data_IF_358273185004
#
_entry.id   IF_358273185004
#
_cell.length_a   1.000
_cell.length_b   1.000
_cell.length_c   1.000
_cell.angle_alpha   90.00
_cell.angle_beta   90.00
_cell.angle_gamma   90.00
#
_symmetry.space_group_name_H-M   'P 1'
#
loop_
_entity.id
_entity.type
_entity.pdbx_description
1 polymer ?
#
# COMPACT_ATOMS: atom_id res chain seq x y z
N UNK A 1 13.59 15.45 -5.33
CA UNK A 1 12.49 14.72 -4.75
C UNK A 1 11.68 16.14 -3.64
N UNK A 2 10.51 16.33 -4.06
CA UNK A 2 9.81 17.28 -3.26
C UNK A 2 8.40 16.54 -2.49
N UNK A 3 8.32 16.24 -1.44
CA UNK A 3 6.86 15.62 -0.46
C UNK A 3 5.80 16.47 -0.37
N UNK A 4 5.06 15.69 -0.04
CA UNK A 4 3.75 17.13 0.98
C UNK A 4 3.88 15.95 2.08
N UNK A 5 4.45 17.29 3.25
CA UNK A 5 4.68 16.52 4.70
C UNK A 5 3.24 17.44 5.39
N UNK A 6 2.42 16.46 5.53
CA UNK A 6 1.25 16.60 6.37
C UNK A 6 1.12 17.94 7.76
N UNK A 7 2.74 17.41 8.54
CA UNK A 7 2.95 18.28 9.33
C UNK A 7 3.12 19.83 8.91
N UNK A 8 3.90 19.98 8.07
CA UNK A 8 4.63 21.40 7.15
C UNK A 8 3.08 21.55 6.36
N UNK A 9 2.37 20.92 6.16
CA UNK A 9 1.44 21.31 5.31
C UNK A 9 1.40 21.90 4.20
N UNK A 10 2.43 21.29 3.70
CA UNK A 10 3.28 22.00 2.31
C UNK A 10 4.62 21.12 1.67
N UNK A 11 4.54 21.45 0.66
CA UNK A 11 5.52 20.47 -0.63
C UNK A 11 6.90 20.34 0.42
N UNK A 12 7.83 20.10 0.90
CA UNK A 12 8.95 19.86 1.20
C UNK A 12 9.87 19.07 0.48
N UNK A 13 11.13 19.49 0.42
CA UNK A 13 12.19 19.26 -0.30
C UNK A 13 13.08 17.78 0.59
N UNK A 14 12.65 16.65 -0.13
CA UNK A 14 13.28 15.77 0.64
C UNK A 14 14.75 15.69 0.50
N UNK A 15 15.24 15.82 1.92
CA UNK A 15 17.28 15.71 1.85
C UNK A 15 17.37 14.83 2.77
N UNK A 16 18.02 13.55 2.43
CA UNK A 16 17.89 12.72 3.59
C UNK A 16 19.46 13.18 4.50
N UNK A 17 19.03 12.64 6.12
CA UNK A 17 20.17 12.92 6.78
C UNK A 17 21.88 12.47 6.69
N UNK A 18 21.74 11.02 5.93
CA UNK A 18 22.76 10.69 5.70
C UNK A 18 22.94 10.81 3.76
N UNK A 19 24.06 11.25 3.70
CA UNK A 19 23.80 11.43 2.21
C UNK A 19 23.40 10.81 1.44
N UNK A 20 22.81 10.39 -0.15
CA UNK A 20 22.07 9.53 -0.68
C UNK A 20 21.53 8.28 -0.01
N UNK A 21 20.84 8.50 1.19
CA UNK A 21 20.44 6.98 2.04
C UNK A 21 19.48 7.95 2.92
N UNK A 22 18.14 7.02 2.68
CA UNK A 22 16.56 7.91 3.06
C UNK A 22 16.62 6.46 3.91
N UNK A 23 16.35 7.00 5.21
CA UNK A 23 15.71 5.65 6.52
C UNK A 23 13.98 6.45 6.01
N UNK A 24 13.16 5.01 5.76
CA UNK A 24 11.58 4.97 5.93
C UNK A 24 11.23 4.52 6.82
N UNK A 25 10.50 5.09 7.37
CA UNK A 25 9.30 4.02 8.30
C UNK A 25 7.88 4.00 7.83
N UNK A 26 7.52 3.03 7.73
CA UNK A 26 5.87 2.52 7.78
C UNK A 26 5.39 1.66 7.96
N UNK A 27 4.16 2.75 8.68
CA UNK A 27 3.05 1.61 9.47
C UNK A 27 2.81 0.08 8.48
N UNK A 28 2.74 -0.57 9.37
CA UNK A 28 1.96 -1.71 8.20
C UNK A 28 0.74 -2.36 8.86
N UNK A 29 0.20 -3.61 8.41
CA UNK A 29 -1.00 -4.08 8.76
C UNK A 29 -1.00 -4.40 10.09
N UNK A 30 -2.46 -4.73 10.98
CA UNK A 30 -2.42 -5.44 12.15
C UNK A 30 -2.76 -6.50 11.36
N UNK A 31 -2.10 -7.91 11.35
CA UNK A 31 -2.16 -9.28 11.03
C UNK A 31 -3.63 -9.94 11.71
N UNK A 32 -4.59 -10.08 11.79
CA UNK A 32 -5.69 -10.23 11.97
C UNK A 32 -6.49 -10.95 10.92
N UNK A 33 -6.41 -10.24 9.76
CA UNK A 33 -7.55 -10.45 8.48
C UNK A 33 -6.44 -10.39 7.37
N UNK A 34 -7.24 -10.62 6.16
CA UNK A 34 -6.13 -10.05 4.56
C UNK A 34 -6.14 -8.82 4.39
N UNK A 35 -5.25 -8.16 4.03
CA UNK A 35 -5.03 -6.87 4.00
C UNK A 35 -6.08 -6.23 2.65
N UNK A 36 -7.17 -5.67 2.73
CA UNK A 36 -7.96 -5.20 1.63
C UNK A 36 -6.86 -4.17 0.12
N UNK A 37 -7.35 -4.17 -0.66
CA UNK A 37 -6.77 -3.09 -1.89
C UNK A 37 -6.81 -1.78 -1.77
N UNK A 38 -7.24 -1.02 -0.63
CA UNK A 38 -7.25 -0.07 -0.05
C UNK A 38 -5.86 -0.14 1.08
N UNK A 39 -5.52 -1.13 1.73
CA UNK A 39 -4.01 -0.68 2.31
C UNK A 39 -2.97 -1.00 1.45
N UNK A 40 -3.31 -1.59 0.17
CA UNK A 40 -1.95 -2.03 -0.24
C UNK A 40 -1.69 -0.54 -1.25
N UNK A 41 -2.82 0.06 -1.40
CA UNK A 41 -2.30 1.36 -2.17
C UNK A 41 -1.55 2.30 -0.86
N UNK A 42 -1.76 2.15 0.42
CA UNK A 42 -1.19 2.83 1.60
C UNK A 42 0.65 2.16 1.51
N UNK A 43 0.79 1.05 0.81
CA UNK A 43 1.86 0.34 1.20
C UNK A 43 2.58 0.26 -0.26
N UNK A 44 1.86 0.74 -1.36
CA UNK A 44 2.83 1.07 -2.41
C UNK A 44 3.21 2.73 -2.74
N UNK A 45 2.63 3.64 -1.59
CA UNK A 45 3.10 4.74 -1.23
C UNK A 45 5.13 4.70 -0.84
N UNK A 46 5.47 3.40 0.21
CA UNK A 46 6.68 3.61 0.34
C UNK A 46 7.51 2.71 -0.57
N UNK A 47 7.08 2.49 -0.98
CA UNK A 47 7.66 1.17 -2.55
C UNK A 47 7.65 2.21 -3.40
N UNK A 48 6.73 3.56 -3.80
CA UNK A 48 7.32 4.66 -4.56
C UNK A 48 8.31 5.47 -4.11
N UNK A 49 8.18 6.19 -3.15
CA UNK A 49 9.37 6.75 -2.66
C UNK A 49 10.77 6.28 -2.91
N UNK A 50 10.68 4.56 -2.58
CA UNK A 50 12.03 4.04 -2.85
C UNK A 50 12.53 4.04 -4.03
N UNK A 51 11.49 3.72 -4.90
CA UNK A 51 11.80 3.61 -6.73
C UNK A 51 12.41 4.81 -6.52
N UNK A 52 11.43 5.93 -6.60
CA UNK A 52 12.41 7.27 -6.78
C UNK A 52 13.37 7.61 -6.45
N UNK A 53 13.56 7.29 -4.95
CA UNK A 53 15.46 7.44 -4.18
C UNK A 53 16.33 6.82 -5.08
N UNK A 54 16.05 5.53 -5.62
CA UNK A 54 16.61 4.35 -6.52
C UNK A 54 16.84 5.58 -7.83
N UNK A 55 15.85 5.69 -8.61
CA UNK A 55 16.56 6.51 -9.70
C UNK A 55 17.34 7.93 -9.65
N UNK A 56 17.06 8.54 -8.59
CA UNK A 56 18.29 9.10 -8.36
C UNK A 56 19.36 8.94 -7.69
N UNK A 57 19.99 7.48 -7.68
CA UNK A 57 21.19 6.83 -7.15
C UNK A 57 20.98 6.47 -5.70
N UNK A 58 20.02 6.82 -4.67
CA UNK A 58 19.99 6.80 -3.84
C UNK A 58 19.94 5.49 -2.99
N UNK A 59 19.93 4.98 -1.85
CA UNK A 59 19.64 4.10 -1.41
C UNK A 59 18.76 3.93 -0.19
N UNK A 60 17.70 3.10 0.09
CA UNK A 60 16.84 3.22 1.04
C UNK A 60 16.61 2.19 2.05
N UNK A 61 16.45 2.50 3.28
CA UNK A 61 16.66 1.66 4.68
C UNK A 61 15.41 1.79 4.53
N UNK A 62 14.07 0.61 4.94
CA UNK A 62 12.73 0.68 4.87
C UNK A 62 12.26 -0.27 6.26
N UNK A 63 11.45 -0.07 7.34
CA UNK A 63 11.01 -0.72 8.36
C UNK A 63 9.81 -0.38 8.42
N UNK A 64 8.86 -1.78 8.10
CA UNK A 64 7.48 -1.73 8.28
C UNK A 64 6.89 -2.98 9.13
N UNK A 65 6.59 -2.52 10.32
CA UNK A 65 6.01 -3.04 11.21
C UNK A 65 4.91 -4.51 11.05
N UNK A 66 4.66 -5.17 11.85
CA UNK A 66 3.74 -5.66 12.00
C UNK A 66 3.19 -6.02 13.30
N UNK A 67 2.04 -5.56 13.52
CA UNK A 67 1.33 -5.28 14.75
C UNK A 67 0.25 -7.03 14.52
N UNK A 68 1.07 -7.45 15.89
CA UNK A 68 0.14 -8.88 16.00
C UNK A 68 -0.08 -9.37 17.47
N UNK A 69 -0.20 -7.58 18.14
CA UNK A 69 -0.70 -7.71 19.46
C UNK A 69 -1.48 -6.20 19.29
N UNK A 70 -1.89 -5.90 20.56
CA UNK A 70 -2.25 -4.57 21.71
C UNK A 70 -3.56 -3.53 20.61
N UNK A 71 -3.68 -4.10 19.42
CA UNK A 71 -4.61 -3.28 18.49
C UNK A 71 -6.06 -3.35 18.65
N UNK A 72 -6.64 -2.77 19.94
CA UNK A 72 -7.99 -2.80 20.20
C UNK A 72 -8.95 -2.67 19.52
N UNK A 73 -10.46 -3.14 19.22
CA UNK A 73 -11.41 -2.58 18.55
C UNK A 73 -11.03 -0.65 18.55
N UNK A 74 -11.23 -0.79 19.65
CA UNK A 74 -11.67 0.91 20.06
C UNK A 74 -10.49 1.97 19.95
N UNK A 75 -9.17 1.19 19.29
CA UNK A 75 -8.19 2.38 19.72
C UNK A 75 -8.12 3.29 18.05
N UNK A 76 -8.91 3.01 17.46
CA UNK A 76 -8.93 3.86 16.29
C UNK A 76 -9.94 4.97 16.48
N UNK A 77 -10.01 6.02 17.43
CA UNK A 77 -10.63 7.08 17.60
C UNK A 77 -11.39 7.42 16.21
N UNK A 78 -11.26 7.29 15.20
CA UNK A 78 -12.24 7.46 13.56
C UNK A 78 -12.79 6.61 13.71
N UNK A 79 -14.12 6.11 14.35
CA UNK A 79 -15.36 5.06 13.61
C UNK A 79 -14.96 4.57 12.50
N UNK A 80 -13.83 3.25 12.75
CA UNK A 80 -13.45 2.42 11.61
C UNK A 80 -13.97 1.56 11.92
N UNK A 81 -15.15 1.46 11.10
CA UNK A 81 -16.93 0.69 11.12
C UNK A 81 -16.36 -0.95 11.29
N UNK A 82 -15.95 -1.35 12.30
CA UNK A 82 -16.64 -2.63 12.85
C UNK A 82 -17.62 -2.71 14.17
N UNK A 83 -18.77 -2.02 13.42
CA UNK A 83 -19.95 -1.76 14.57
C UNK A 83 -20.37 -3.11 14.67
N UNK A 84 -19.97 -3.49 15.36
CA UNK A 84 -20.92 -4.95 16.47
C UNK A 84 -20.00 -5.58 17.29
N UNK A 85 -20.17 -5.09 18.56
CA UNK A 85 -20.05 -5.81 20.04
C UNK A 85 -18.65 -6.05 20.33
N UNK A 86 -18.70 -5.44 21.27
CA UNK A 86 -17.33 -5.84 22.10
C UNK A 86 -16.19 -4.93 22.37
N UNK A 87 -16.54 -3.62 23.02
CA UNK A 87 -15.44 -2.33 23.52
C UNK A 87 -14.59 -3.51 23.82
N UNK A 88 -13.36 -3.28 23.79
CA UNK A 88 -12.10 -3.65 24.53
C UNK A 88 -11.17 -4.96 24.09
N UNK A 89 -11.59 -5.62 23.17
CA UNK A 89 -11.16 -6.78 23.06
C UNK A 89 -10.18 -6.32 21.46
N UNK A 90 -8.77 -7.79 21.89
CA UNK A 90 -7.94 -7.43 20.86
C UNK A 90 -8.35 -7.95 19.93
N UNK A 91 -8.27 -7.98 18.48
CA UNK A 91 -8.52 -8.12 17.24
C UNK A 91 -7.74 -9.47 16.88
N UNK A 92 -6.75 -9.51 17.02
CA UNK A 92 -5.74 -10.86 16.73
C UNK A 92 -6.35 -11.96 17.59
N UNK A 93 -6.83 -11.50 19.01
CA UNK A 93 -7.43 -12.88 20.02
C UNK A 93 -8.47 -13.00 19.22
N UNK A 94 -9.77 -11.88 18.73
CA UNK A 94 -10.94 -12.43 18.77
C UNK A 94 -10.93 -12.93 16.91
N UNK A 95 -10.40 -13.02 16.60
CA UNK A 95 -9.51 -13.67 15.01
C UNK A 95 -9.55 -15.44 15.53
N UNK A 96 -8.80 -15.05 16.46
CA UNK A 96 -8.01 -16.74 17.01
C UNK A 96 -9.06 -17.39 17.18
N UNK A 97 -9.84 -16.71 18.37
CA UNK A 97 -11.24 -17.07 18.70
C UNK A 97 -12.32 -17.44 17.75
N UNK A 98 -12.69 -17.26 16.67
CA UNK A 98 -13.00 -17.27 16.04
C UNK A 98 -12.69 -18.31 15.00
N UNK A 99 -11.49 -18.48 14.59
CA UNK A 99 -10.75 -19.72 13.84
C UNK A 99 -10.54 -21.08 14.71
N UNK A 100 -10.76 -20.46 15.71
CA UNK A 100 -10.55 -22.23 16.86
C UNK A 100 -8.81 -21.95 17.12
N UNK A 101 -8.31 -21.38 16.85
CA UNK A 101 -6.61 -20.99 16.53
C UNK A 101 -5.85 -20.49 17.61
N UNK A 102 -4.87 -20.93 17.45
CA UNK A 102 -3.92 -19.81 18.59
C UNK A 102 -3.31 -18.28 18.21
N UNK A 103 -3.72 -17.49 18.95
CA UNK A 103 -3.73 -15.62 18.30
C UNK A 103 -1.92 -15.59 17.30
N UNK A 104 -0.49 -16.10 17.91
CA UNK A 104 0.31 -16.52 17.18
C UNK A 104 0.32 -16.79 15.59
N UNK A 105 -0.55 -18.19 15.61
CA UNK A 105 -0.63 -19.01 14.27
C UNK A 105 -1.80 -17.98 13.45
N UNK A 106 -2.33 -17.29 13.96
CA UNK A 106 -3.70 -16.53 13.56
C UNK A 106 -2.10 -15.15 12.62
N UNK A 107 -1.90 -14.85 13.15
CA UNK A 107 -1.00 -13.49 13.10
C UNK A 107 -0.37 -13.73 11.97
N UNK A 108 0.69 -15.36 11.78
CA UNK A 108 1.54 -15.48 10.80
C UNK A 108 0.69 -15.82 9.55
N UNK A 109 -0.42 -16.31 10.30
CA UNK A 109 -1.30 -16.83 8.56
C UNK A 109 -1.42 -15.48 7.93
N UNK A 110 -2.05 -14.55 8.26
CA UNK A 110 -1.94 -13.29 7.43
C UNK A 110 -1.19 -12.21 7.40
N UNK A 111 0.07 -12.31 8.28
CA UNK A 111 1.57 -11.85 7.40
C UNK A 111 2.16 -12.46 6.30
N UNK A 112 1.80 -13.76 6.18
CA UNK A 112 2.46 -14.68 4.94
C UNK A 112 1.32 -14.07 4.02
N UNK A 113 0.19 -14.22 3.61
CA UNK A 113 -0.76 -13.92 2.96
C UNK A 113 -0.90 -12.32 2.65
N UNK A 114 -0.33 -11.47 3.81
CA UNK A 114 0.13 -9.72 3.36
C UNK A 114 1.64 -9.79 2.40
N UNK A 115 2.46 -10.77 2.87
CA UNK A 115 3.57 -10.95 1.87
C UNK A 115 3.63 -11.21 0.65
N UNK A 116 2.55 -12.28 0.30
CA UNK A 116 2.10 -12.67 -1.01
C UNK A 116 1.30 -11.33 -1.88
N UNK A 117 0.66 -10.66 -1.13
CA UNK A 117 -0.38 -9.80 -1.77
C UNK A 117 0.97 -8.38 -2.11
N UNK A 118 1.84 -8.37 -1.52
CA UNK A 118 2.75 -7.32 -1.47
C UNK A 118 3.75 -7.51 -3.29
N UNK A 119 4.50 -9.02 -3.28
CA UNK A 119 4.66 -9.66 -4.20
C UNK A 119 3.78 -9.73 -5.12
N UNK A 120 2.44 -9.73 -5.14
CA UNK A 120 1.90 -9.98 -6.19
C UNK A 120 2.07 -8.28 -6.88
N UNK A 121 1.65 -7.68 -6.12
CA UNK A 121 1.57 -5.72 -6.69
C UNK A 121 2.88 -5.54 -7.35
N UNK A 122 4.00 -6.39 -7.28
CA UNK A 122 5.22 -5.70 -7.31
C UNK A 122 6.12 -4.77 -6.22
N UNK A 123 5.05 -4.65 -5.18
CA UNK A 123 6.00 -4.00 -4.00
C UNK A 123 7.13 -5.01 -3.41
N UNK A 124 7.88 -3.70 -3.28
CA UNK A 124 9.70 -4.21 -2.69
C UNK A 124 9.43 -4.32 -1.16
N UNK A 125 9.62 -5.53 -0.89
CA UNK A 125 9.79 -5.76 0.36
C UNK A 125 10.92 -5.06 1.63
N UNK A 126 9.99 -4.48 2.66
CA UNK A 126 10.91 -3.77 3.80
C UNK A 126 12.28 -4.43 3.85
N UNK A 127 12.99 -3.74 4.27
CA UNK A 127 14.66 -4.42 4.65
C UNK A 127 14.48 -4.97 6.21
N UNK A 128 13.14 -4.53 6.70
CA UNK A 128 13.30 -5.05 8.36
C UNK A 128 11.51 -5.16 8.48
N UNK A 129 11.19 -6.16 9.04
CA UNK A 129 9.55 -6.28 9.56
C UNK A 129 9.42 -6.85 10.87
N UNK A 130 9.98 -5.91 12.23
CA UNK A 130 10.23 -5.89 13.65
C UNK A 130 8.28 -6.52 13.91
N UNK A 131 7.94 -7.10 14.33
CA UNK A 131 7.10 -7.85 15.05
C UNK A 131 6.51 -7.10 16.28
N UNK A 132 5.58 -6.50 16.71
CA UNK A 132 5.48 -6.43 17.92
C UNK A 132 5.15 -6.96 19.00
N UNK A 133 5.02 -7.82 19.01
CA UNK A 133 5.04 -9.28 19.76
C UNK A 133 6.39 -9.68 20.34
N UNK A 134 7.46 -9.39 19.58
CA UNK A 134 9.28 -9.95 19.80
C UNK A 134 9.44 -8.66 20.20
N UNK A 135 9.04 -7.96 20.22
CA UNK A 135 10.27 -6.66 20.45
C UNK A 135 9.40 -5.40 22.18
N UNK A 136 9.01 -6.28 22.86
CA UNK A 136 8.53 -6.20 24.38
C UNK A 136 9.49 -5.42 24.40
N UNK A 137 11.07 -6.08 24.80
CA UNK A 137 11.73 -5.22 25.06
C UNK A 137 12.04 -3.41 25.26
N UNK A 138 11.97 -3.50 23.74
CA UNK A 138 12.22 -2.00 23.20
C UNK A 138 10.78 -1.64 23.83
N UNK A 139 10.16 -1.49 23.80
CA UNK A 139 8.57 -0.54 24.45
C UNK A 139 8.82 -1.00 25.91
N UNK A 140 9.20 -1.72 26.80
CA UNK A 140 9.84 -1.26 27.99
C UNK A 140 10.42 -0.14 28.41
N UNK A 141 11.76 -0.29 27.82
CA UNK A 141 13.01 0.92 27.43
C UNK A 141 12.20 2.05 27.27
N UNK A 142 11.38 2.28 25.75
CA UNK A 142 10.49 3.49 25.59
C UNK A 142 10.17 3.92 26.64
N UNK A 143 8.90 3.11 27.55
CA UNK A 143 8.12 3.45 29.01
C UNK A 143 8.73 4.16 29.94
N UNK A 144 9.85 3.43 30.39
CA UNK A 144 10.55 3.66 31.42
C UNK A 144 11.48 5.07 31.02
N UNK A 145 12.12 5.12 29.64
CA UNK A 145 12.45 6.85 29.48
C UNK A 145 11.20 7.58 29.66
N UNK A 146 10.21 7.70 29.51
CA UNK A 146 8.92 7.94 29.36
C UNK A 146 8.77 8.63 30.74
N UNK A 147 8.91 7.73 31.48
CA UNK A 147 8.37 7.54 33.18
C UNK A 147 9.58 8.53 33.78
N UNK A 148 10.62 8.31 33.45
CA UNK A 148 12.14 9.21 34.03
C UNK A 148 11.97 10.98 33.58
N UNK A 149 11.23 10.86 32.55
CA UNK A 149 11.30 12.12 32.02
C UNK A 149 9.48 12.93 32.58
N UNK A 150 8.97 12.32 33.10
CA UNK A 150 7.85 12.72 33.48
C UNK A 150 7.01 12.52 32.55
N UNK A 151 6.75 12.48 31.48
CA UNK A 151 5.84 12.31 30.13
C UNK A 151 4.78 11.28 30.35
N UNK A 152 5.39 10.27 31.01
CA UNK A 152 4.49 9.16 31.26
C UNK A 152 3.73 8.80 33.23
N UNK A 153 2.85 7.89 33.51
CA UNK A 153 2.41 7.90 34.87
C UNK A 153 1.67 6.28 34.77
N UNK A 154 2.30 5.64 35.85
CA UNK A 154 1.26 4.42 36.12
C UNK A 154 -0.31 5.12 37.04
N UNK A 155 -1.04 4.51 36.21
CA UNK A 155 -2.61 4.30 37.13
C UNK A 155 -2.35 3.70 37.95
N UNK A 156 -3.84 3.92 38.63
CA UNK A 156 -4.21 2.87 40.13
C UNK A 156 -4.31 1.21 39.94
N UNK A 157 -5.06 0.99 38.56
CA UNK A 157 -4.95 -0.57 38.06
C UNK A 157 -3.66 -1.17 37.69
N UNK A 158 -2.47 -0.53 37.74
CA UNK A 158 -1.25 -0.95 37.11
C UNK A 158 -0.67 -0.94 35.80
N UNK A 159 -2.28 0.14 34.92
CA UNK A 159 -1.67 0.36 33.51
C UNK A 159 -0.87 1.37 33.35
N UNK A 160 0.50 1.80 32.13
CA UNK A 160 0.81 2.91 32.13
C UNK A 160 0.57 4.13 30.88
N UNK A 161 0.18 4.98 31.27
CA UNK A 161 -0.52 5.89 30.33
C UNK A 161 0.62 7.20 29.86
N UNK A 162 0.62 7.54 28.86
CA UNK A 162 1.35 9.40 28.64
C UNK A 162 0.23 10.01 29.07
N UNK A 163 0.85 11.28 29.38
CA UNK A 163 0.06 12.37 29.50
C UNK A 163 0.56 13.13 28.53
N UNK A 164 -1.28 13.18 27.62
CA UNK A 164 -1.12 13.69 26.56
C UNK A 164 -0.50 15.38 26.73
N UNK A 165 -0.99 16.47 28.07
CA UNK A 165 -0.59 17.51 28.30
C UNK A 165 0.87 17.56 28.64
N UNK A 166 1.46 17.04 28.73
CA UNK A 166 3.31 16.71 28.76
C UNK A 166 3.89 16.87 27.61
N UNK A 167 3.35 16.91 26.53
CA UNK A 167 3.56 17.03 25.42
C UNK A 167 3.21 18.85 24.21
N UNK A 168 3.34 19.71 24.59
CA UNK A 168 2.88 21.10 24.66
C UNK A 168 2.34 21.23 22.72
N UNK A 169 3.22 20.50 21.70
CA UNK A 169 3.40 20.14 20.50
C UNK A 169 1.96 19.02 19.92
N UNK A 170 1.11 18.50 20.77
CA UNK A 170 0.19 17.74 20.34
C UNK A 170 -0.60 18.32 19.08
N UNK A 171 -0.65 17.53 18.04
CA UNK A 171 -1.79 18.52 17.23
C UNK A 171 -1.03 18.99 16.03
N UNK A 172 0.21 18.85 15.91
CA UNK A 172 1.26 19.41 14.82
C UNK A 172 1.09 18.20 13.33
N UNK A 173 0.24 17.24 13.44
CA UNK A 173 0.22 16.75 12.60
C UNK A 173 -1.20 16.50 12.19
N UNK A 174 -1.77 16.18 13.04
CA UNK A 174 -3.44 16.17 12.78
C UNK A 174 -4.24 17.76 12.67
N UNK A 175 -3.57 18.55 13.26
CA UNK A 175 -4.65 20.23 13.44
C UNK A 175 -4.92 19.98 14.71
N UNK A 176 -5.66 18.79 15.26
CA UNK A 176 -6.40 18.90 16.54
C UNK A 176 -5.76 19.06 17.72
N UNK A 177 -6.22 20.20 18.32
CA UNK A 177 -5.58 20.82 19.49
C UNK A 177 -6.66 19.73 20.97
N UNK A 178 -5.28 19.70 21.44
CA UNK A 178 -5.69 18.97 22.58
C UNK A 178 -7.12 19.22 23.50
N UNK A 179 -6.75 20.61 23.35
CA UNK A 179 -7.98 21.09 24.47
C UNK A 179 -9.55 21.36 23.46
N UNK A 180 -9.45 20.75 22.16
CA UNK A 180 -10.58 20.77 20.91
C UNK A 180 -10.97 19.28 21.60
N UNK A 181 -10.19 18.11 22.20
CA UNK A 181 -10.70 16.42 21.99
C UNK A 181 -11.70 16.90 23.31
N UNK A 182 -12.93 16.06 22.57
CA UNK A 182 -13.77 16.19 23.78
C UNK A 182 -14.08 14.83 24.58
N UNK A 183 -14.52 14.23 25.40
CA UNK A 183 -14.41 12.47 26.00
C UNK A 183 -16.09 12.53 25.11
N UNK A 184 -15.34 11.50 24.79
CA UNK A 184 -16.77 10.35 24.63
C UNK A 184 -17.69 10.93 23.35
N UNK A 185 -17.06 11.82 22.19
CA UNK A 185 -17.70 12.26 21.14
C UNK A 185 -18.25 10.93 19.95
N UNK A 186 -18.27 9.79 20.14
CA UNK A 186 -18.54 8.21 19.44
C UNK A 186 -18.70 7.53 20.15
N UNK A 187 -18.26 7.85 21.30
CA UNK A 187 -19.20 6.28 22.56
C UNK A 187 -19.59 6.82 24.18
N UNK A 188 -20.26 6.85 24.55
CA UNK A 188 -20.68 7.45 25.94
C UNK A 188 -20.18 5.92 26.45
N UNK A 189 -18.54 6.08 26.35
CA UNK A 189 -17.85 5.82 27.20
C UNK A 189 -17.27 6.86 28.52
N UNK A 190 -18.03 6.21 29.60
CA UNK A 190 -17.83 7.22 31.23
C UNK A 190 -16.11 7.04 31.16
N UNK A 191 -15.65 8.69 31.16
CA UNK A 191 -14.18 9.03 31.36
C UNK A 191 -13.52 7.97 32.17
N UNK A 192 -12.73 7.22 31.42
CA UNK A 192 -11.83 6.03 32.17
C UNK A 192 -11.16 6.48 33.57
N UNK A 193 -12.18 5.85 34.99
CA UNK A 193 -11.27 6.82 35.99
C UNK A 193 -9.83 6.41 36.58
N UNK A 194 -9.14 6.01 35.65
CA UNK A 194 -7.84 5.35 36.04
C UNK A 194 -6.44 6.48 35.14
N UNK A 195 -7.26 7.29 34.01
CA UNK A 195 -6.51 8.55 33.46
C UNK A 195 -6.88 9.60 33.95
N UNK A 196 -5.91 10.44 34.32
CA UNK A 196 -5.74 12.14 34.84
C UNK A 196 -6.24 12.93 33.48
N UNK A 197 -6.16 12.47 32.18
CA UNK A 197 -6.90 13.50 31.15
C UNK A 197 -7.51 12.55 30.24
N UNK A 198 -8.57 12.96 29.77
CA UNK A 198 -9.35 12.00 29.03
C UNK A 198 -8.77 11.66 27.45
N UNK A 199 -7.69 12.67 27.28
CA UNK A 199 -7.28 12.38 26.24
C UNK A 199 -5.58 11.72 26.58
N UNK A 200 -5.11 11.08 27.38
CA UNK A 200 -4.40 10.82 27.62
C UNK A 200 -3.86 8.66 27.17
N UNK A 201 -3.60 8.25 26.76
CA UNK A 201 -3.69 7.06 25.94
C UNK A 201 -2.39 5.94 26.66
N UNK A 202 -2.64 4.55 26.65
CA UNK A 202 -2.24 3.72 26.94
C UNK A 202 -0.51 3.03 26.79
N UNK A 203 0.16 3.42 26.91
CA UNK A 203 1.52 2.57 26.52
C UNK A 203 1.60 1.13 27.12
N UNK A 204 0.83 0.95 27.76
CA UNK A 204 0.41 0.03 28.56
C UNK A 204 -0.49 -0.53 29.14
N UNK A 205 -1.06 -1.28 28.80
CA UNK A 205 -2.11 -2.19 29.21
C UNK A 205 -2.27 -3.30 30.24
N UNK A 206 -2.78 -3.07 31.58
CA UNK A 206 -3.08 -4.15 32.45
C UNK A 206 -3.94 -5.56 32.10
N UNK A 207 -3.49 -6.74 31.89
CA UNK A 207 -4.39 -7.91 31.56
C UNK A 207 -4.91 -8.28 32.19
N UNK A 208 -6.86 -8.40 31.82
CA UNK A 208 -7.33 -8.84 32.93
C UNK A 208 -7.27 -10.34 32.95
N UNK A 209 -7.56 -11.45 34.00
CA UNK A 209 -7.37 -12.21 34.49
C UNK A 209 -7.65 -12.98 33.70
N UNK A 210 -8.53 -12.86 32.76
CA UNK A 210 -9.30 -13.93 31.77
C UNK A 210 -8.45 -13.71 30.43
N UNK A 211 -7.31 -13.15 29.94
CA UNK A 211 -6.42 -12.94 29.11
C UNK A 211 -5.55 -13.31 29.28
N UNK A 212 -5.38 -14.99 28.86
CA UNK A 212 -4.23 -15.77 28.64
C UNK A 212 -3.45 -15.75 27.64
N UNK A 213 -2.97 -14.81 26.90
CA UNK A 213 -2.32 -15.01 25.73
C UNK A 213 -2.22 -13.49 25.05
N UNK A 214 -0.84 -13.50 24.82
CA UNK A 214 -0.24 -12.14 24.26
C UNK A 214 -0.21 -10.91 25.47
N UNK A 215 0.53 -11.75 26.48
CA UNK A 215 0.48 -10.77 27.35
C UNK A 215 1.70 -11.01 28.14
N UNK A 216 2.95 -10.17 28.84
CA UNK A 216 4.26 -10.16 29.38
C UNK A 216 4.10 -9.82 30.53
N UNK A 217 5.19 -10.23 31.70
CA UNK A 217 5.65 -9.67 32.94
C UNK A 217 6.92 -8.10 32.37
N UNK A 218 5.94 -7.33 33.38
CA UNK A 218 6.78 -6.02 33.68
C UNK A 218 7.15 -5.78 35.01
N UNK A 219 7.67 -4.69 35.16
CA UNK A 219 8.04 -3.56 35.99
C UNK A 219 6.54 -3.39 36.72
N UNK A 220 5.72 -2.90 35.40
CA UNK A 220 4.07 -2.16 36.14
C UNK A 220 3.08 -3.56 36.35
N UNK A 221 3.70 -4.74 36.05
CA UNK A 221 2.52 -6.09 36.23
C UNK A 221 2.44 -6.49 34.81
N UNK A 222 1.45 -7.82 35.02
CA UNK A 222 1.09 -8.75 33.92
C UNK A 222 0.05 -7.76 32.84
N UNK A 223 0.58 -7.71 31.48
CA UNK A 223 -0.07 -6.51 30.70
C UNK A 223 0.21 -7.18 29.18
N UNK A 224 -0.20 -6.08 27.96
CA UNK A 224 0.15 -5.99 27.23
C UNK A 224 0.28 -4.72 26.38
N UNK A 225 1.04 -3.92 25.65
CA UNK A 225 1.34 -3.07 24.71
C UNK A 225 0.19 -1.93 24.24
N UNK A 226 0.01 -0.85 24.77
CA UNK A 226 -0.34 -0.40 23.72
C UNK A 226 0.01 0.28 22.11
N UNK A 227 -0.92 0.26 21.13
CA UNK A 227 -0.68 0.14 19.96
C UNK A 227 0.16 1.46 19.19
N UNK A 228 0.23 2.34 20.04
CA UNK A 228 0.91 3.47 19.43
C UNK A 228 2.32 3.51 20.11
N UNK A 229 2.33 2.77 21.19
CA UNK A 229 3.91 2.30 21.45
C UNK A 229 4.40 1.28 20.54
N UNK A 230 4.59 0.63 20.20
CA UNK A 230 4.75 -0.24 18.92
C UNK A 230 5.71 0.02 18.48
N UNK A 231 5.19 1.06 17.32
CA UNK A 231 5.61 1.82 15.86
C UNK A 231 7.07 2.82 16.91
N UNK A 232 6.83 3.57 18.01
CA UNK A 232 7.68 4.50 18.94
C UNK A 232 8.65 3.52 18.89
N UNK A 233 8.90 2.56 19.55
CA UNK A 233 9.48 1.73 20.03
C UNK A 233 11.04 0.83 18.98
N UNK A 234 9.80 0.59 17.62
CA UNK A 234 10.53 -0.38 16.88
C UNK A 234 10.91 0.64 16.14
N UNK A 235 10.88 1.80 15.30
CA UNK A 235 11.08 2.67 14.25
C UNK A 235 12.39 3.11 15.51
N UNK A 236 12.68 3.71 16.47
CA UNK A 236 13.65 4.04 17.43
C UNK A 236 14.43 2.71 17.42
N UNK A 237 14.50 1.76 17.40
CA UNK A 237 15.38 0.67 17.76
C UNK A 237 15.88 0.00 16.41
N UNK A 238 15.33 0.50 15.15
CA UNK A 238 16.15 -0.13 14.06
C UNK A 238 16.56 0.88 13.37
N UNK A 239 16.13 2.74 13.28
CA UNK A 239 16.44 3.76 12.50
C UNK A 239 17.25 4.44 13.63
N UNK A 240 16.79 4.09 14.85
CA UNK A 240 17.14 5.34 15.84
C UNK A 240 16.88 6.71 15.37
N UNK A 241 17.09 8.01 16.44
CA UNK A 241 16.34 9.09 16.69
C UNK A 241 16.48 10.26 15.17
N UNK A 242 16.50 9.37 14.48
CA UNK A 242 16.75 10.25 13.18
C UNK A 242 16.19 9.57 11.96
N UNK A 243 14.89 9.80 11.30
CA UNK A 243 14.26 9.35 10.96
C UNK A 243 13.87 10.11 9.69
N UNK A 244 14.03 10.05 8.49
CA UNK A 244 14.22 11.14 7.50
C UNK A 244 12.07 10.82 7.24
N UNK A 245 11.68 10.02 6.97
CA UNK A 245 10.80 9.35 6.78
C UNK A 245 9.79 8.86 6.89
N UNK A 246 8.11 9.00 7.51
CA UNK A 246 7.41 7.84 8.24
C UNK A 246 6.25 8.07 7.13
N UNK A 247 5.50 7.25 6.88
CA UNK A 247 4.82 7.10 6.15
C UNK A 247 3.43 6.04 6.42
N UNK A 248 2.15 6.44 5.95
CA UNK A 248 1.12 5.54 6.68
C UNK A 248 0.11 6.27 5.60
N UNK A 249 -1.70 5.47 6.25
CA UNK A 249 -2.90 6.15 5.91
C UNK A 249 -3.49 7.35 6.31
N UNK A 250 -4.00 8.10 5.47
CA UNK A 250 -4.30 9.07 6.15
C UNK A 250 -5.42 8.83 7.44
N UNK A 251 -5.59 7.76 7.97
CA UNK A 251 -6.34 8.02 9.05
C UNK A 251 -5.76 7.38 10.22
N UNK A 252 -4.19 7.00 10.02
CA UNK A 252 -3.12 6.76 11.16
C UNK A 252 -2.90 8.60 11.78
N UNK A 253 -2.82 9.43 10.59
CA UNK A 253 -2.53 11.05 11.33
C UNK A 253 -3.09 11.71 12.51
N UNK A 254 -4.16 11.02 12.99
CA UNK A 254 -5.10 11.07 14.13
C UNK A 254 -5.92 9.97 14.33
N UNK A 255 -5.11 9.05 16.13
CA UNK A 255 -4.60 9.87 16.74
C UNK A 255 -2.82 9.02 16.37
N UNK A 256 -2.99 8.05 15.77
CA UNK A 256 -1.89 7.10 15.88
C UNK A 256 -0.25 7.86 15.75
N UNK A 257 -0.09 8.67 14.37
CA UNK A 257 0.87 9.01 14.54
C UNK A 257 1.83 10.40 15.50
N UNK A 258 0.35 11.45 15.70
CA UNK A 258 0.62 12.24 16.57
C UNK A 258 0.66 11.69 17.87
N UNK A 259 0.50 10.68 18.39
CA UNK A 259 0.72 9.61 20.09
C UNK A 259 2.48 9.51 19.47
N UNK A 260 2.62 8.45 18.46
CA UNK A 260 3.81 8.05 18.03
C UNK A 260 4.89 9.38 18.41
N UNK A 261 4.74 10.46 17.58
CA UNK A 261 5.23 11.65 17.78
C UNK A 261 5.83 11.83 19.07
N UNK A 262 4.85 11.99 19.40
CA UNK A 262 4.50 12.81 21.37
C UNK A 262 5.90 11.38 21.81
N UNK A 263 5.56 10.25 21.81
CA UNK A 263 6.45 9.41 22.55
C UNK A 263 7.89 9.39 21.92
N UNK A 264 8.08 9.58 20.65
CA UNK A 264 9.40 9.16 20.06
C UNK A 264 9.97 10.41 20.02
N UNK A 265 9.78 12.06 20.47
CA UNK A 265 10.16 13.33 20.92
C UNK A 265 10.46 13.57 22.25
N UNK A 266 9.27 12.78 23.02
CA UNK A 266 9.37 13.05 24.13
C UNK A 266 10.43 12.02 25.00
N UNK A 267 10.55 10.75 24.67
CA UNK A 267 11.84 9.95 24.76
C UNK A 267 13.12 10.59 24.50
N UNK A 268 13.05 10.92 23.39
CA UNK A 268 14.35 11.29 22.58
C UNK A 268 15.09 13.03 23.23
N UNK A 269 13.72 13.51 23.55
CA UNK A 269 13.74 14.91 23.51
C UNK A 269 14.66 16.03 22.02
N UNK A 270 14.61 15.33 21.31
CA UNK A 270 14.35 15.46 20.18
C UNK A 270 13.21 15.06 18.72
N UNK A 271 13.15 15.85 17.46
CA UNK A 271 12.11 15.82 16.62
C UNK A 271 12.39 14.58 15.71
N UNK A 272 12.39 13.40 16.12
CA UNK A 272 12.51 12.13 15.51
C UNK A 272 12.40 12.17 13.86
N UNK A 273 10.89 12.03 13.82
CA UNK A 273 10.70 12.10 12.13
C UNK A 273 10.73 13.86 11.46
N UNK A 274 11.67 13.39 10.49
CA UNK A 274 11.28 14.61 9.48
C UNK A 274 10.66 15.40 8.79
N UNK A 275 9.74 14.20 7.97
CA UNK A 275 8.76 13.90 7.07
C UNK A 275 7.40 13.54 7.47
N UNK A 276 6.32 13.55 7.65
CA UNK A 276 4.82 12.87 7.68
C UNK A 276 4.61 12.61 6.45
N UNK A 277 4.16 11.72 5.64
CA UNK A 277 3.60 11.22 4.23
C UNK A 277 2.24 10.72 4.54
N UNK A 278 1.42 10.73 3.87
CA UNK A 278 -0.34 9.73 4.05
C UNK A 278 -0.71 10.10 2.71
N UNK A 279 -1.26 8.56 2.50
CA UNK A 279 -1.42 8.16 1.27
C UNK A 279 -3.45 8.71 1.88
N UNK A 280 -3.85 9.12 0.88
CA UNK A 280 -5.56 9.25 0.98
C UNK A 280 -6.28 8.24 0.89
N UNK A 281 -7.79 8.31 1.38
CA UNK A 281 -8.59 7.18 1.31
C UNK A 281 -9.11 6.45 0.13
N UNK A 282 -8.85 4.78 -0.18
CA UNK A 282 -9.64 4.55 -1.17
C UNK A 282 -10.85 4.13 -1.15
N UNK A 283 -11.60 4.72 -2.02
CA UNK A 283 -13.23 4.14 -1.67
C UNK A 283 -13.39 2.78 -3.13
N UNK A 284 -14.39 1.90 -2.62
CA UNK A 284 -14.60 0.96 -4.08
C UNK A 284 -16.15 1.10 -4.46
N UNK A 285 -16.55 1.29 -5.50
CA UNK A 285 -17.48 1.59 -5.90
C UNK A 285 -18.26 3.17 -4.53
N UNK A 286 -17.83 3.76 -5.28
CA UNK A 286 -18.31 5.43 -4.34
C UNK A 286 -18.08 4.83 -2.35
N UNK A 287 -17.66 3.80 -2.31
CA UNK A 287 -18.21 3.88 -0.47
C UNK A 287 -16.77 2.79 0.08
N UNK A 288 -16.49 3.32 1.41
CA UNK A 288 -15.81 3.13 2.00
C UNK A 288 -15.15 1.65 2.58
N UNK A 289 -14.40 1.22 1.68
CA UNK A 289 -14.31 -0.66 2.07
C UNK A 289 -15.15 -0.88 3.48
N UNK A 290 -15.83 -2.01 3.64
CA UNK A 290 -15.83 -2.17 5.33
C UNK A 290 -16.47 -3.35 5.03
N UNK A 291 -16.49 -4.46 6.40
CA UNK A 291 -17.07 -6.07 6.31
C UNK A 291 -18.64 -5.63 5.83
N UNK A 292 -19.31 -4.90 6.84
CA UNK A 292 -20.85 -4.74 6.94
C UNK A 292 -21.58 -4.30 5.71
N UNK A 293 -20.70 -3.55 4.80
CA UNK A 293 -21.28 -3.14 3.85
C UNK A 293 -20.90 -4.30 2.64
N UNK A 294 -20.17 -5.46 3.16
CA UNK A 294 -19.84 -6.30 1.86
C UNK A 294 -18.88 -5.91 0.98
N UNK A 295 -18.72 -4.88 0.83
CA UNK A 295 -17.55 -3.99 -0.22
C UNK A 295 -15.76 -4.05 -0.05
N UNK A 296 -15.98 -4.97 0.32
CA UNK A 296 -14.25 -5.26 0.90
C UNK A 296 -13.54 -6.19 -0.50
N UNK A 297 -12.89 -5.69 -1.08
CA UNK A 297 -11.72 -5.92 -2.28
C UNK A 297 -10.02 -6.66 -1.75
N UNK A 298 -10.19 -7.37 -2.27
CA UNK A 298 -8.72 -7.91 -2.38
C UNK A 298 -7.90 -8.28 -3.29
N UNK A 299 -6.90 -8.34 -3.38
CA UNK A 299 -5.69 -9.20 -4.39
C UNK A 299 -5.75 -10.50 -4.67
N UNK A 300 -6.84 -11.20 -4.43
CA UNK A 300 -6.91 -12.39 -4.42
C UNK A 300 -7.99 -12.34 -5.62
N UNK A 301 -9.19 -11.35 -5.18
CA UNK A 301 -10.41 -10.95 -6.12
C UNK A 301 -10.37 -10.46 -7.79
N UNK A 302 -9.03 -9.86 -7.58
CA UNK A 302 -8.77 -9.52 -9.08
C UNK A 302 -7.99 -10.28 -9.48
N UNK A 303 -7.24 -11.27 -8.81
CA UNK A 303 -6.59 -13.14 -9.25
C UNK A 303 -7.88 -13.75 -9.75
N UNK A 304 -8.75 -13.56 -9.38
CA UNK A 304 -10.22 -14.70 -9.19
C UNK A 304 -10.92 -14.30 -10.28
N UNK A 305 -10.76 -12.89 -10.43
CA UNK A 305 -11.28 -12.35 -12.17
C UNK A 305 -10.68 -12.37 -13.23
N UNK A 306 -9.34 -13.23 -13.08
CA UNK A 306 -8.56 -13.10 -13.96
C UNK A 306 -7.76 -12.07 -14.70
N UNK A 307 -7.82 -11.33 -14.02
CA UNK A 307 -7.33 -9.73 -13.77
C UNK A 307 -5.45 -10.13 -13.32
N UNK A 308 -4.82 -9.08 -14.28
CA UNK A 308 -3.43 -8.84 -14.01
C UNK A 308 -3.26 -8.05 -12.33
N UNK A 309 -2.68 -8.50 -11.52
CA UNK A 309 -2.37 -7.97 -10.13
C UNK A 309 -1.95 -6.56 -10.69
N UNK A 310 -0.75 -6.29 -11.45
CA UNK A 310 0.28 -5.34 -12.06
C UNK A 310 -1.00 -4.58 -12.79
N UNK A 311 -2.40 -4.63 -12.86
CA UNK A 311 -3.65 -3.92 -13.49
C UNK A 311 -3.74 -3.35 -12.46
N UNK A 312 -4.07 -4.04 -11.04
CA UNK A 312 -4.28 -2.80 -10.05
C UNK A 312 -3.60 -2.27 -9.62
N UNK A 313 -1.88 -1.76 -9.85
CA UNK A 313 -0.79 -1.69 -9.29
C UNK A 313 -0.67 -0.14 -10.53
N UNK A 314 -1.39 -0.68 -11.60
CA UNK A 314 -1.41 0.73 -12.86
C UNK A 314 -3.01 1.75 -12.52
N UNK A 315 -3.83 0.82 -11.93
CA UNK A 315 -4.93 1.52 -11.26
C UNK A 315 -4.71 2.88 -10.14
N UNK A 316 -3.54 2.20 -9.30
CA UNK A 316 -3.08 3.52 -8.30
C UNK A 316 -2.69 4.49 -8.98
N UNK A 317 -1.52 4.23 -9.85
CA UNK A 317 -0.49 4.79 -10.00
C UNK A 317 -1.16 5.58 -11.34
N UNK A 318 -2.69 5.71 -11.49
CA UNK A 318 -3.55 6.90 -12.45
C UNK A 318 -4.31 7.95 -11.44
N UNK A 319 -3.95 7.77 -10.32
CA UNK A 319 -4.15 8.72 -9.43
C UNK A 319 -3.13 9.08 -8.38
N UNK A 320 -3.07 10.31 -8.16
CA UNK A 320 -2.14 11.10 -7.08
C UNK A 320 -2.22 9.90 -5.82
N UNK A 321 -1.23 10.00 -5.05
CA UNK A 321 -1.44 9.06 -3.34
C UNK A 321 -2.22 9.93 -1.87
N UNK A 322 -2.54 11.17 -2.71
CA UNK A 322 -2.64 12.30 -1.43
C UNK A 322 -3.99 12.71 -1.66
N UNK A 323 -4.66 12.18 -3.33
CA UNK A 323 -6.03 11.89 -3.58
C UNK A 323 -7.11 10.93 -3.14
N UNK A 324 -7.96 11.29 -2.73
CA UNK A 324 -9.25 10.11 -2.58
C UNK A 324 -9.47 9.52 -4.37
N UNK A 325 -9.19 8.26 -4.02
CA UNK A 325 -9.32 7.56 -5.19
C UNK A 325 -11.10 6.55 -5.11
N UNK A 326 -11.66 6.50 -6.29
CA UNK A 326 -12.40 5.87 -6.64
C UNK A 326 -12.44 4.62 -7.55
N UNK A 327 -12.02 3.51 -6.97
CA UNK A 327 -11.46 2.48 -7.66
C UNK A 327 -13.13 1.55 -7.59
N UNK A 328 -12.86 1.01 -8.97
CA UNK A 328 -14.09 0.23 -9.59
C UNK A 328 -13.51 -0.63 -10.34
N UNK A 329 -14.17 -2.17 -10.77
CA UNK A 329 -13.76 -3.27 -11.66
C UNK A 329 -13.32 -2.60 -12.89
N UNK A 330 -14.18 -1.55 -13.79
CA UNK A 330 -14.10 -0.94 -14.56
C UNK A 330 -12.47 -0.39 -15.03
N UNK A 331 -12.21 0.12 -14.00
CA UNK A 331 -11.43 1.19 -13.67
C UNK A 331 -9.99 0.43 -13.81
N UNK A 332 -9.91 -1.21 -13.27
CA UNK A 332 -8.65 -1.98 -12.96
C UNK A 332 -9.01 -2.75 -14.41
N UNK A 333 -9.94 -3.18 -14.75
CA UNK A 333 -10.10 -3.63 -16.51
C UNK A 333 -9.32 -2.76 -17.49
N UNK A 334 -9.62 -1.64 -17.60
CA UNK A 334 -9.11 -0.53 -17.99
C UNK A 334 -7.75 -0.45 -18.26
N UNK A 335 -7.69 -0.59 -17.03
CA UNK A 335 -5.47 -0.96 -16.42
C UNK A 335 -4.92 -1.67 -17.31
N UNK A 336 -6.28 -3.20 -17.10
CA UNK A 336 -5.48 -4.32 -17.75
C UNK A 336 -5.24 -3.99 -18.93
N UNK A 337 -6.42 -3.31 -19.97
CA UNK A 337 -6.48 -3.31 -21.57
C UNK A 337 -4.89 -2.26 -21.60
N UNK A 338 -4.49 -1.56 -20.74
CA UNK A 338 -3.17 -0.43 -21.46
C UNK A 338 -2.28 -1.58 -20.51
N UNK A 339 -2.24 -1.85 -19.73
CA UNK A 339 -0.70 -3.01 -19.39
C UNK A 339 -0.70 -3.69 -20.14
N UNK A 340 -1.25 -4.56 -20.69
CA UNK A 340 -1.62 -5.52 -21.79
C UNK A 340 -1.01 -4.69 -23.56
N UNK A 341 -1.23 -3.81 -23.73
CA UNK A 341 -1.17 -2.92 -25.00
C UNK A 341 0.11 -2.48 -24.71
N UNK A 342 0.93 -2.07 -23.47
CA UNK A 342 2.60 -1.36 -23.40
C UNK A 342 3.37 -2.35 -23.25
N UNK A 343 2.92 -3.88 -22.20
CA UNK A 343 3.75 -4.92 -22.86
C UNK A 343 4.00 -5.61 -24.16
N UNK A 344 2.54 -5.75 -24.91
CA UNK A 344 2.48 -5.97 -26.55
C UNK A 344 3.93 -5.18 -27.59
N UNK A 345 3.91 -3.47 -27.42
CA UNK A 345 4.34 -2.59 -27.96
C UNK A 345 5.80 -2.71 -27.47
N UNK A 346 6.07 -3.18 -25.84
CA UNK A 346 7.48 -3.03 -25.46
C UNK A 346 8.14 -4.34 -26.17
N UNK A 347 7.51 -5.38 -26.56
CA UNK A 347 7.84 -6.92 -26.78
C UNK A 347 7.95 -6.75 -28.57
N UNK A 348 6.91 -5.68 -28.96
CA UNK A 348 7.41 -5.12 -30.25
C UNK A 348 8.55 -4.64 -30.55
N UNK A 349 8.87 -3.41 -30.10
CA UNK A 349 10.35 -2.66 -30.23
C UNK A 349 11.26 -3.31 -29.64
N UNK A 350 11.56 -4.01 -28.59
CA UNK A 350 12.36 -5.48 -28.35
C UNK A 350 13.12 -5.55 -29.59
N UNK A 351 12.64 -5.93 -30.81
CA UNK A 351 13.58 -6.33 -32.10
C UNK A 351 13.65 -4.73 -32.76
N UNK A 352 13.45 -4.26 -32.71
CA UNK A 352 14.19 -2.62 -33.16
C UNK A 352 15.25 -2.43 -32.70
N UNK A 353 16.32 -1.92 -33.73
CA UNK A 353 17.88 -1.31 -33.41
C UNK A 353 17.93 -0.45 -32.17
N UNK A 354 18.86 -0.99 -31.02
CA UNK A 354 19.20 -0.36 -29.80
C UNK A 354 19.13 0.89 -30.19
N UNK A 355 18.57 2.17 -29.51
CA UNK A 355 19.29 3.62 -29.53
C UNK A 355 19.21 4.37 -28.40
N UNK A 356 19.58 5.22 -28.26
CA UNK A 356 19.51 6.22 -26.86
C UNK A 356 18.32 6.49 -26.87
N UNK A 357 18.13 6.18 -25.26
CA UNK A 357 16.57 7.04 -24.50
C UNK A 357 16.79 8.36 -24.99
N UNK A 358 14.85 9.00 -24.84
CA UNK A 358 15.03 10.42 -25.20
C UNK A 358 15.42 11.01 -23.83
N UNK A 359 15.68 12.18 -23.78
CA UNK A 359 16.63 12.79 -22.57
C UNK A 359 15.37 13.61 -22.15
N UNK A 360 14.89 14.36 -23.17
CA UNK A 360 13.45 15.36 -23.25
C UNK A 360 12.79 14.66 -22.25
N UNK A 361 12.01 13.52 -22.77
CA UNK A 361 11.42 12.55 -21.97
C UNK A 361 11.34 11.95 -21.02
N UNK A 362 12.70 11.62 -20.48
CA UNK A 362 13.65 11.37 -19.58
C UNK A 362 12.93 12.36 -18.31
N UNK A 363 13.77 13.59 -18.85
CA UNK A 363 13.57 14.53 -17.96
C UNK A 363 12.28 15.24 -17.53
N UNK A 364 10.84 14.95 -17.96
CA UNK A 364 9.89 15.15 -17.75
C UNK A 364 9.26 14.38 -16.80
N UNK A 365 9.79 13.00 -16.96
CA UNK A 365 9.17 12.19 -16.51
C UNK A 365 9.62 12.31 -14.83
N UNK A 366 10.75 12.65 -14.69
CA UNK A 366 11.82 12.84 -13.38
C UNK A 366 11.13 14.13 -12.59
N UNK A 367 10.92 14.93 -13.43
CA UNK A 367 10.36 15.94 -13.05
C UNK A 367 8.59 16.13 -12.77
N UNK A 368 8.14 14.77 -13.00
CA UNK A 368 6.61 14.71 -12.95
C UNK A 368 7.07 13.71 -11.66
N UNK A 369 7.80 12.93 -11.16
CA UNK A 369 7.60 12.47 -10.19
C UNK A 369 8.41 13.23 -8.97
N UNK A 370 9.58 14.20 -9.21
CA UNK A 370 10.30 14.73 -8.33
C UNK A 370 9.00 15.53 -7.82
N UNK A 371 7.90 15.65 -8.52
CA UNK A 371 6.59 17.10 -7.67
C UNK A 371 5.56 16.28 -7.00
N UNK A 372 6.01 15.61 -5.84
CA UNK A 372 4.94 14.97 -4.99
C UNK A 372 4.04 13.63 -5.44
N UNK A 373 5.41 12.96 -6.07
CA UNK A 373 5.00 11.44 -7.03
C UNK A 373 3.78 12.15 -7.92
N UNK A 374 3.85 12.75 -8.77
CA UNK A 374 2.54 12.91 -9.61
C UNK A 374 2.44 11.83 -10.59
N UNK A 375 2.17 10.27 -10.58
CA UNK A 375 2.32 9.40 -11.37
C UNK A 375 0.93 9.53 -12.29
N UNK A 376 0.16 9.94 -12.34
CA UNK A 376 -0.59 10.28 -13.52
C UNK A 376 -0.08 11.67 -14.16
N UNK A 377 0.59 12.24 -14.58
CA UNK A 377 1.64 13.11 -15.08
C UNK A 377 2.55 12.45 -15.64
N UNK A 378 3.46 10.89 -15.10
CA UNK A 378 4.27 10.46 -15.66
C UNK A 378 3.89 9.39 -16.07
N UNK A 379 2.78 9.22 -16.40
CA UNK A 379 1.84 8.37 -17.26
C UNK A 379 1.53 8.89 -18.55
N UNK A 380 1.10 9.82 -18.53
CA UNK A 380 1.23 11.03 -19.33
C UNK A 380 2.27 11.38 -20.52
N UNK A 381 3.40 11.42 -19.85
CA UNK A 381 4.74 10.93 -20.65
C UNK A 381 4.97 9.95 -21.44
N UNK A 382 4.62 8.56 -20.86
CA UNK A 382 4.74 7.37 -21.61
C UNK A 382 3.80 7.46 -22.79
N UNK A 383 2.35 7.68 -22.39
CA UNK A 383 1.97 8.12 -23.23
C UNK A 383 1.67 8.93 -24.80
N UNK A 384 2.62 10.04 -24.58
CA UNK A 384 3.22 10.66 -25.06
C UNK A 384 4.37 10.05 -26.21
N UNK A 385 4.92 9.82 -25.54
CA UNK A 385 6.25 8.78 -25.97
C UNK A 385 5.77 7.68 -26.90
N UNK A 386 5.16 7.16 -26.63
CA UNK A 386 4.03 5.79 -27.31
C UNK A 386 3.95 6.13 -28.84
N UNK A 387 3.25 7.41 -28.52
CA UNK A 387 2.37 7.85 -29.75
C UNK A 387 3.12 8.65 -30.61
N UNK A 388 4.54 9.12 -30.45
CA UNK A 388 5.55 10.17 -31.04
C UNK A 388 5.99 9.22 -31.96
N UNK A 389 5.89 9.81 -33.09
CA UNK A 389 6.27 8.99 -34.80
C UNK A 389 7.48 9.46 -35.14
N UNK A 390 8.52 10.45 -34.79
CA UNK A 390 9.51 11.14 -34.33
C UNK A 390 10.36 10.43 -33.47
N UNK A 391 10.25 9.60 -32.57
CA UNK A 391 10.93 8.61 -32.24
C UNK A 391 11.51 7.52 -32.03
N UNK A 392 12.26 6.87 -32.31
CA UNK A 392 12.61 5.39 -32.95
C UNK A 392 12.16 4.61 -31.59
N UNK A 393 11.64 3.34 -32.29
CA UNK A 393 11.16 2.12 -31.54
C UNK A 393 12.20 1.70 -30.18
N UNK A 394 13.28 1.29 -30.67
CA UNK A 394 14.57 1.43 -30.07
C UNK A 394 14.65 2.41 -28.63
N UNK A 395 14.67 3.63 -28.97
CA UNK A 395 14.79 4.22 -27.92
C UNK A 395 13.43 4.62 -27.36
N UNK A 396 11.92 3.93 -27.82
CA UNK A 396 10.53 3.90 -26.52
C UNK A 396 11.27 2.47 -26.09
N UNK A 397 11.58 1.72 -26.48
CA UNK A 397 12.06 0.46 -25.64
C UNK A 397 13.13 1.00 -24.65
N UNK A 398 13.58 1.93 -24.84
CA UNK A 398 14.60 1.48 -23.63
C UNK A 398 14.39 2.74 -22.28
N UNK A 399 13.20 3.65 -22.80
CA UNK A 399 12.66 4.43 -22.13
C UNK A 399 11.65 3.97 -20.96
N UNK A 400 10.53 2.94 -21.88
CA UNK A 400 10.08 1.62 -20.97
C UNK A 400 10.61 1.13 -20.09
N UNK A 401 11.97 0.59 -20.59
CA UNK A 401 12.56 -0.28 -19.65
C UNK A 401 12.50 -0.02 -18.84
N UNK A 402 13.53 1.42 -18.68
CA UNK A 402 14.00 2.88 -17.65
C UNK A 402 12.92 2.69 -16.87
N UNK A 403 11.94 3.34 -17.12
CA UNK A 403 10.60 3.70 -16.58
C UNK A 403 9.67 2.75 -15.65
N UNK A 404 10.27 1.30 -16.23
CA UNK A 404 9.19 0.33 -15.42
C UNK A 404 10.06 0.20 -14.43
N UNK A 405 11.36 0.56 -13.61
CA UNK A 405 12.33 0.38 -12.69
C UNK A 405 11.38 1.00 -11.64
N UNK A 406 10.22 2.32 -11.40
CA UNK A 406 9.66 2.83 -11.01
C UNK A 406 8.23 2.42 -10.67
N UNK A 407 7.91 2.15 -11.92
CA UNK A 407 6.55 1.86 -12.35
C UNK A 407 6.13 0.39 -11.74
N UNK A 408 6.94 -0.35 -12.19
CA UNK A 408 7.27 -1.55 -11.48
C UNK A 408 5.50 -2.37 -12.37
N UNK A 409 5.64 -2.32 -13.26
CA UNK A 409 4.53 -3.08 -13.99
C UNK A 409 4.88 -4.50 -14.93
N UNK A 410 6.06 -4.70 -14.60
CA UNK A 410 6.85 -5.59 -15.78
C UNK A 410 6.47 -5.75 -16.98
N UNK A 411 6.99 -4.29 -17.76
CA UNK A 411 6.46 -4.12 -18.73
C UNK A 411 7.21 -4.72 -19.91
N UNK A 412 8.39 -5.22 -19.48
CA UNK A 412 9.23 -6.54 -20.39
C UNK A 412 8.22 -7.97 -20.57
N UNK A 413 7.65 -8.46 -19.51
CA UNK A 413 7.14 -9.56 -19.40
C UNK A 413 6.97 -10.71 -20.53
N UNK A 414 6.86 -9.94 -21.65
CA UNK A 414 6.37 -10.78 -23.06
C UNK A 414 7.36 -10.66 -23.65
N UNK A 415 8.77 -9.80 -23.62
CA UNK A 415 9.84 -9.78 -24.84
C UNK A 415 10.40 -11.06 -24.67
N UNK A 416 10.88 -11.63 -25.88
CA UNK A 416 11.54 -12.44 -26.26
C UNK A 416 10.35 -14.17 -26.01
N UNK A 417 9.11 -13.78 -25.47
CA UNK A 417 8.31 -14.77 -25.42
C UNK A 417 7.64 -14.75 -26.79
N UNK A 418 7.67 -16.25 -27.45
CA UNK A 418 6.65 -16.41 -28.79
C UNK A 418 5.27 -16.25 -28.48
N UNK A 419 4.32 -15.32 -29.09
CA UNK A 419 2.75 -15.58 -28.75
C UNK A 419 2.40 -17.10 -28.42
N UNK A 420 2.23 -17.19 -27.52
CA UNK A 420 1.39 -18.66 -27.50
C UNK A 420 0.40 -18.61 -28.50
N UNK A 421 0.56 -18.88 -29.44
CA UNK A 421 -0.86 -19.12 -30.75
C UNK A 421 -1.51 -19.75 -29.51
N UNK A 422 -2.63 -18.77 -29.66
CA UNK A 422 -3.94 -19.12 -28.97
C UNK A 422 -4.37 -20.32 -29.35
N UNK A 423 -4.14 -21.65 -29.23
CA UNK A 423 -4.66 -22.74 -29.63
C UNK A 423 -6.09 -22.59 -30.07
N UNK A 424 -5.96 -22.41 -31.80
CA UNK A 424 -7.51 -22.11 -32.12
C UNK A 424 -7.76 -23.83 -31.95
N UNK A 425 -8.64 -23.63 -31.29
CA UNK A 425 -9.79 -24.98 -31.12
C UNK A 425 -9.41 -26.00 -32.45
N UNK A 426 -9.87 -26.72 -32.74
CA UNK A 426 -9.82 -27.73 -33.73
C UNK A 426 -11.24 -27.26 -34.81
N UNK A 427 -12.51 -27.10 -34.42
CA UNK A 427 -13.66 -26.97 -34.54
C UNK A 427 -13.62 -24.98 -35.58
N UNK A 428 -12.57 -24.30 -34.59
CA UNK A 428 -12.23 -22.80 -35.39
C UNK A 428 -11.21 -22.94 -36.41
N UNK A 429 -10.29 -23.83 -36.12
CA UNK A 429 -9.10 -23.77 -37.64
C UNK A 429 -9.96 -24.34 -39.06
N UNK A 430 -10.57 -25.84 -38.76
CA UNK A 430 -11.54 -26.23 -39.62
C UNK A 430 -12.33 -24.61 -40.75
N UNK A 431 -12.85 -24.13 -39.79
CA UNK A 431 -13.71 -22.77 -40.49
C UNK A 431 -12.99 -22.05 -41.44
N UNK A 432 -11.59 -21.50 -40.44
CA UNK A 432 -10.90 -20.71 -41.10
C UNK A 432 -10.18 -21.61 -42.43
N UNK A 433 -10.24 -22.83 -42.88
CA UNK A 433 -9.43 -23.39 -43.70
C UNK A 433 -10.47 -23.90 -44.46
N UNK A 434 -11.72 -24.05 -44.29
CA UNK A 434 -12.89 -23.76 -44.98
C UNK A 434 -13.07 -22.40 -45.87
N UNK A 435 -13.03 -21.31 -45.08
CA UNK A 435 -12.86 -20.10 -45.23
C UNK A 435 -11.93 -19.79 -46.33
N UNK A 436 -11.15 -20.26 -46.13
CA UNK A 436 -9.63 -19.84 -47.21
C UNK A 436 -9.80 -20.31 -48.50
N UNK A 437 -10.23 -21.69 -48.32
CA UNK A 437 -10.49 -22.42 -49.47
C UNK A 437 -12.02 -21.67 -50.43
N UNK A 438 -13.43 -21.70 -50.01
CA UNK A 438 -13.92 -20.74 -50.28
C UNK A 438 -13.38 -19.22 -51.11
N UNK A 439 -12.82 -18.61 -50.38
CA UNK A 439 -12.03 -17.63 -51.01
C UNK A 439 -10.88 -17.70 -52.21
N UNK A 440 -10.42 -18.55 -52.42
CA UNK A 440 -9.63 -19.49 -53.38
C UNK A 440 -10.58 -19.60 -54.64
N UNK A 441 -11.47 -20.31 -54.12
CA UNK A 441 -12.49 -20.27 -55.11
C UNK A 441 -13.79 -19.55 -55.58
N UNK A 442 -13.13 -18.72 -55.21
CA UNK A 442 -14.26 -17.42 -55.14
C UNK A 442 -15.80 -17.46 -55.30
N UNK A 443 -15.57 -18.77 -54.17
CA UNK A 443 -16.71 -18.70 -53.40
C UNK A 443 -17.45 -17.75 -52.29
N UNK A 444 -18.01 -16.48 -52.91
CA UNK A 444 -18.58 -16.17 -51.66
C UNK A 444 -19.19 -15.80 -50.10
N UNK A 445 -19.90 -16.49 -51.16
CA UNK A 445 -21.42 -17.05 -49.96
C UNK A 445 -20.73 -17.69 -48.78
N UNK A 446 -20.01 -19.34 -49.18
CA UNK A 446 -19.71 -19.46 -48.29
C UNK A 446 -18.54 -19.11 -47.30
N UNK A 447 -17.84 -18.36 -48.23
CA UNK A 447 -17.09 -16.89 -46.78
C UNK A 447 -17.86 -16.51 -46.17
N UNK A 448 -18.71 -15.81 -46.59
CA UNK A 448 -19.53 -14.70 -45.62
C UNK A 448 -20.45 -15.86 -44.98
N UNK A 449 -20.97 -16.97 -44.97
CA UNK A 449 -21.20 -17.58 -43.68
C UNK A 449 -20.46 -18.21 -42.54
N UNK A 450 -18.81 -19.03 -43.68
CA UNK A 450 -18.06 -19.04 -42.27
C UNK A 450 -17.39 -17.62 -41.42
N UNK A 451 -17.49 -16.92 -42.17
CA UNK A 451 -17.18 -15.70 -41.08
C UNK A 451 -18.21 -15.23 -40.30
N UNK A 452 -19.49 -15.62 -40.64
CA UNK A 452 -20.55 -15.12 -39.76
C UNK A 452 -21.07 -16.15 -38.16
N UNK A 453 -20.59 -17.61 -38.66
CA UNK A 453 -19.99 -18.79 -37.85
C UNK A 453 -18.57 -18.12 -37.16
N UNK A 454 -17.92 -18.12 -37.43
CA UNK A 454 -16.58 -17.62 -36.30
C UNK A 454 -17.32 -16.30 -35.65
N UNK A 455 -17.79 -15.45 -36.03
CA UNK A 455 -18.21 -14.53 -35.60
C UNK A 455 -19.09 -14.67 -34.37
N UNK A 456 -20.29 -15.70 -34.65
CA UNK A 456 -21.19 -16.31 -33.88
C UNK A 456 -20.36 -17.00 -32.62
N UNK A 457 -18.55 -17.68 -32.59
CA UNK A 457 -17.98 -18.10 -31.60
C UNK A 457 -17.36 -16.90 -30.70
N UNK A 458 -17.71 -16.19 -31.27
CA UNK A 458 -16.64 -14.55 -30.48
C UNK A 458 -15.05 -14.65 -31.35
N UNK A 459 -14.95 -15.14 -32.54
CA UNK A 459 -14.11 -14.96 -33.35
C UNK A 459 -14.14 -13.67 -34.41
N UNK A 460 -13.36 -13.01 -34.30
CA UNK A 460 -13.23 -11.99 -35.78
C UNK A 460 -12.50 -12.30 -36.75
N UNK A 461 -12.45 -12.09 -37.92
CA UNK A 461 -11.89 -12.37 -39.07
C UNK A 461 -11.23 -11.50 -39.85
N UNK A 462 -9.98 -11.23 -40.24
CA UNK A 462 -9.96 -9.86 -40.67
C UNK A 462 -9.11 -10.10 -42.31
N UNK A 463 -9.43 -9.80 -42.88
CA UNK A 463 -8.70 -10.33 -44.32
C UNK A 463 -7.22 -9.12 -44.58
N UNK A 464 -6.08 -9.80 -44.55
CA UNK A 464 -4.83 -8.86 -45.14
C UNK A 464 -4.36 -9.49 -46.50
N UNK A 465 -3.08 -9.12 -46.73
CA UNK A 465 -2.25 -8.92 -48.21
C UNK A 465 -1.71 -10.33 -47.83
N UNK A 466 -1.52 -10.12 -46.56
CA UNK A 466 -0.41 -11.92 -46.57
C UNK A 466 -1.73 -12.88 -45.83
N UNK A 467 -2.68 -12.79 -46.23
CA UNK A 467 -4.11 -14.17 -46.23
C UNK A 467 -4.53 -13.42 -45.06
N UNK A 468 -5.75 -14.04 -44.36
CA UNK A 468 -6.93 -14.09 -42.96
C UNK A 468 -5.94 -13.72 -41.93
N UNK A 469 -6.62 -12.83 -40.79
CA UNK A 469 -6.44 -13.44 -39.52
C UNK A 469 -7.49 -12.97 -38.31
N UNK A 470 -7.47 -14.14 -37.41
CA UNK A 470 -7.73 -14.06 -36.53
C UNK A 470 -7.35 -13.08 -35.22
N UNK A 471 -8.56 -12.32 -35.22
CA UNK A 471 -8.28 -11.26 -34.02
C UNK A 471 -9.42 -11.64 -33.02
#
# INVERSE_FOLDING_TARGET
>A
MRLYDTRARGLQTITPSTPRHLTIYACGPTVYRDAHVGNMRTFLLTDLISRLAGMHGWTTTVVQNITDVGHMADDTGLGGVDEGQGGGEDRVLRQAATEGSGALAIARKYEEAFHSDLSALNIHPADHYPRASESIPEMIELIDALLERGNAYVGTDGSVFFDARSFPEYGAISGNRLEDLRPGHKFDVEADPVKRFHADWALWKKAPDTRTQLVWDTPWGVGYPGWHTECSAMSLKLLGSSIDIHTGGIDLRFPHHEDERAQSNSATGSDVVRHWVHAEHLLFDGRKMSKSAGNVVLVRDVIERGLDPLALRLAFLQHRYRQQMNLTWQVIEGAQKTLERWRSKVAEWANSPSAPMCADYREQFLAALDEDLDTPRALTVLRNLEKDATISEGSKFEFFAWADAFLGLDLARTVGQTPLAAEIPDDVQALLEERAAARAAKDFATSDRVRDELAAMGYVVTDTPDGQVLN
#
